data_IF_118203368274
#
_entry.id   IF_118203368274
#
_cell.length_a   1.000
_cell.length_b   1.000
_cell.length_c   1.000
_cell.angle_alpha   90.00
_cell.angle_beta   90.00
_cell.angle_gamma   90.00
#
_symmetry.space_group_name_H-M   'P 1'
#
loop_
_entity.id
_entity.type
_entity.pdbx_description
1 polymer ?
#
# COMPACT_ATOMS: atom_id res chain seq x y z
N UNK A 1 15.71 -6.92 15.08
CA UNK A 1 15.98 -5.93 13.81
C UNK A 1 15.40 -4.90 14.08
N UNK A 2 15.91 -3.62 13.94
CA UNK A 2 15.58 -2.24 14.26
C UNK A 2 14.76 -1.83 13.35
N UNK A 3 13.40 -1.40 13.22
CA UNK A 3 12.67 -0.63 12.28
C UNK A 3 13.54 0.80 12.20
N UNK A 4 13.21 0.74 10.65
CA UNK A 4 14.12 2.35 10.31
C UNK A 4 13.09 2.94 9.31
N UNK A 5 12.86 4.22 9.80
CA UNK A 5 12.01 4.79 9.00
C UNK A 5 12.79 5.90 7.66
N UNK A 6 11.69 5.45 6.61
CA UNK A 6 12.91 6.15 5.36
C UNK A 6 13.92 7.40 5.18
N UNK A 7 14.81 7.67 5.15
CA UNK A 7 15.45 9.37 4.75
C UNK A 7 14.52 10.09 4.50
N UNK A 8 13.67 10.31 3.79
CA UNK A 8 13.16 11.51 3.47
C UNK A 8 12.09 11.93 5.12
N UNK A 9 11.69 10.94 5.72
CA UNK A 9 10.98 11.04 6.68
C UNK A 9 11.85 11.13 8.17
N UNK A 10 12.78 11.10 7.69
CA UNK A 10 14.00 10.73 9.49
C UNK A 10 14.17 12.13 9.94
N UNK A 11 14.25 13.33 9.21
CA UNK A 11 14.07 14.62 9.39
C UNK A 11 12.99 15.08 9.32
N UNK A 12 12.58 15.79 10.81
CA UNK A 12 11.05 16.18 10.65
C UNK A 12 11.16 18.02 10.17
N UNK A 13 12.45 18.52 10.38
CA UNK A 13 12.39 19.75 9.88
C UNK A 13 12.91 20.31 8.11
N UNK A 14 12.85 19.05 7.14
CA UNK A 14 12.85 18.97 6.40
C UNK A 14 12.09 18.10 5.28
N UNK A 15 10.78 18.83 4.73
CA UNK A 15 9.85 18.04 4.15
C UNK A 15 9.96 17.96 3.00
N UNK A 16 11.55 18.16 2.18
CA UNK A 16 11.80 18.50 0.78
C UNK A 16 11.60 17.25 0.25
N UNK A 17 12.58 16.40 0.23
CA UNK A 17 12.31 15.50 -0.34
C UNK A 17 11.24 14.41 -0.64
N UNK A 18 10.14 14.63 1.09
CA UNK A 18 8.72 13.52 1.01
C UNK A 18 8.07 14.19 -0.27
N UNK A 19 7.87 15.68 -0.45
CA UNK A 19 7.30 16.57 -1.15
C UNK A 19 7.45 16.06 -2.23
N UNK A 20 8.73 15.91 -2.96
CA UNK A 20 9.31 16.11 -4.39
C UNK A 20 8.70 14.48 -4.37
N UNK A 21 8.70 13.67 -3.52
CA UNK A 21 8.34 11.95 -3.97
C UNK A 21 6.84 12.01 -4.06
N UNK A 22 5.94 12.82 -3.21
CA UNK A 22 4.50 12.88 -3.14
C UNK A 22 3.91 13.57 -4.79
N UNK A 23 4.58 14.75 -5.44
CA UNK A 23 4.29 15.59 -6.26
C UNK A 23 4.66 14.55 -7.51
N UNK A 24 5.57 13.93 -7.63
CA UNK A 24 6.21 12.69 -8.76
C UNK A 24 5.18 11.78 -8.67
N UNK A 25 4.72 11.39 -7.72
CA UNK A 25 4.68 9.64 -7.86
C UNK A 25 2.79 10.35 -8.04
N UNK A 26 2.14 11.15 -7.60
CA UNK A 26 0.79 11.74 -7.83
C UNK A 26 1.07 12.92 -9.37
N UNK A 27 1.65 12.91 -10.26
CA UNK A 27 2.07 13.31 -11.47
C UNK A 27 1.53 14.96 -11.25
N UNK A 28 1.73 15.81 -10.19
CA UNK A 28 1.15 17.04 -9.88
C UNK A 28 2.00 17.84 -10.66
N UNK A 29 3.35 17.77 -10.97
CA UNK A 29 4.35 18.53 -11.54
C UNK A 29 4.04 18.63 -12.81
N UNK A 30 4.07 17.49 -13.51
CA UNK A 30 3.96 17.25 -15.59
C UNK A 30 2.68 16.41 -15.86
N UNK A 31 1.65 16.33 -15.03
CA UNK A 31 1.02 15.21 -15.21
C UNK A 31 1.29 13.39 -15.36
N UNK A 32 2.33 13.31 -15.82
CA UNK A 32 2.61 12.40 -15.52
C UNK A 32 2.85 10.95 -14.16
N UNK A 33 1.89 10.98 -13.89
CA UNK A 33 1.61 10.06 -12.84
C UNK A 33 2.14 8.31 -12.81
N UNK A 34 2.48 8.24 -11.56
CA UNK A 34 2.72 6.60 -11.46
C UNK A 34 1.56 5.66 -11.54
N UNK A 35 1.06 4.56 -12.21
CA UNK A 35 0.24 3.58 -12.04
C UNK A 35 -0.60 3.52 -10.48
N UNK A 36 0.46 3.12 -9.78
CA UNK A 36 0.16 2.58 -8.48
C UNK A 36 -0.72 4.12 -7.98
N UNK A 37 -0.66 5.29 -8.18
CA UNK A 37 -1.92 6.43 -7.87
C UNK A 37 -3.43 6.02 -8.19
N UNK A 38 -3.44 5.07 -9.11
CA UNK A 38 -4.61 5.07 -9.30
C UNK A 38 -5.57 4.10 -8.29
N UNK A 39 -4.75 3.19 -7.70
CA UNK A 39 -5.21 2.37 -5.99
C UNK A 39 -5.80 3.21 -5.22
N UNK A 40 -5.46 4.42 -4.71
CA UNK A 40 -6.03 5.38 -4.19
C UNK A 40 -7.35 6.19 -5.08
N UNK A 41 -6.97 5.97 -6.22
CA UNK A 41 -8.50 6.97 -6.90
C UNK A 41 -9.58 6.08 -7.21
N UNK A 42 -9.48 4.43 -7.34
CA UNK A 42 -10.08 3.73 -8.05
C UNK A 42 -11.48 3.55 -6.97
N UNK A 43 -12.44 3.60 -7.63
CA UNK A 43 -14.18 3.73 -7.19
C UNK A 43 -14.07 1.88 -7.22
N UNK A 44 -15.86 2.04 -6.04
CA UNK A 44 -16.30 0.87 -5.41
C UNK A 44 -15.83 0.18 -4.35
N UNK A 45 -14.99 1.11 -3.36
CA UNK A 45 -14.76 0.13 -1.96
C UNK A 45 -15.82 0.11 -1.06
N UNK A 46 -16.61 -1.21 -1.27
CA UNK A 46 -17.50 -1.68 0.00
C UNK A 46 -16.85 -1.98 1.00
N UNK A 47 -17.53 -1.10 2.08
CA UNK A 47 -16.52 -1.39 3.48
C UNK A 47 -15.76 -2.57 4.09
N UNK A 48 -16.93 -3.56 4.46
CA UNK A 48 -17.38 -4.95 4.61
C UNK A 48 -17.53 -5.62 3.53
N UNK A 49 -16.97 -5.68 2.37
CA UNK A 49 -17.19 -6.64 1.16
C UNK A 49 -16.03 -6.70 0.10
N UNK A 50 -15.35 -7.30 -0.27
CA UNK A 50 -14.69 -7.42 -1.39
C UNK A 50 -15.10 -7.50 -2.61
N UNK A 51 -15.02 -6.61 -3.78
CA UNK A 51 -15.83 -6.40 -5.13
C UNK A 51 -14.83 -6.89 -6.02
N UNK A 52 -15.12 -6.71 -7.15
CA UNK A 52 -14.16 -6.94 -8.29
C UNK A 52 -13.09 -5.85 -8.50
N UNK A 53 -13.82 -4.72 -7.82
CA UNK A 53 -13.23 -3.23 -8.07
C UNK A 53 -11.78 -2.94 -6.92
N UNK A 54 -12.13 -3.95 -5.96
CA UNK A 54 -10.94 -4.65 -4.96
C UNK A 54 -9.58 -4.86 -5.49
N UNK A 55 -9.97 -5.91 -6.50
CA UNK A 55 -8.85 -6.71 -7.70
C UNK A 55 -8.21 -5.54 -8.23
N UNK A 56 -9.10 -4.90 -9.23
CA UNK A 56 -8.46 -3.78 -10.20
C UNK A 56 -7.66 -2.80 -9.28
N UNK A 57 -7.75 -2.22 -8.35
CA UNK A 57 -7.83 -1.48 -7.11
C UNK A 57 -5.93 -2.07 -6.97
N UNK A 58 -5.96 -3.47 -6.90
CA UNK A 58 -4.38 -3.85 -6.31
C UNK A 58 -3.71 -3.86 -7.48
N UNK A 59 -4.08 -4.29 -7.95
CA UNK A 59 -3.43 -4.43 -9.69
C UNK A 59 -2.74 -3.22 -10.50
N UNK A 60 -3.08 -1.92 -9.63
CA UNK A 60 -2.49 -0.90 -10.09
C UNK A 60 -1.29 -0.83 -8.88
N UNK A 61 -1.19 -1.48 -8.03
CA UNK A 61 0.20 -1.61 -7.35
C UNK A 61 0.76 -2.87 -7.79
N UNK A 62 0.80 -3.46 -8.71
CA UNK A 62 1.71 -4.64 -9.64
C UNK A 62 1.47 -5.60 -9.04
N UNK A 63 0.06 -6.29 -8.53
CA UNK A 63 -0.10 -7.47 -7.76
C UNK A 63 -1.51 -7.77 -8.64
N UNK A 64 -1.83 -9.16 -9.25
CA UNK A 64 -2.63 -9.48 -9.22
C UNK A 64 -3.34 -10.80 -9.03
N UNK A 65 -4.50 -10.62 -8.33
CA UNK A 65 -5.04 -11.76 -7.58
C UNK A 65 -5.72 -13.00 -8.33
N UNK A 66 -4.69 -14.29 -8.02
CA UNK A 66 -5.25 -15.29 -9.05
C UNK A 66 -6.74 -15.87 -9.35
N UNK A 67 -7.42 -16.20 -10.19
CA UNK A 67 -8.58 -16.64 -10.48
C UNK A 67 -9.57 -17.11 -9.50
N UNK A 68 -8.69 -18.29 -9.05
CA UNK A 68 -9.11 -19.40 -8.49
C UNK A 68 -9.95 -18.20 -6.70
N UNK A 69 -8.64 -17.67 -6.32
CA UNK A 69 -8.74 -16.82 -5.28
C UNK A 69 -9.94 -15.96 -5.21
N UNK A 70 -9.74 -14.95 -6.58
CA UNK A 70 -10.63 -14.15 -6.81
C UNK A 70 -12.39 -14.97 -7.04
N UNK A 71 -12.64 -16.15 -7.67
CA UNK A 71 -13.52 -16.85 -7.01
C UNK A 71 -14.16 -17.16 -5.78
N UNK A 72 -13.38 -17.80 -5.14
CA UNK A 72 -13.20 -18.04 -3.49
C UNK A 72 -13.66 -16.22 -2.59
N UNK A 73 -12.99 -15.46 -2.95
CA UNK A 73 -12.83 -14.16 -2.62
C UNK A 73 -14.20 -13.72 -2.70
N UNK A 74 -14.75 -13.26 -3.87
CA UNK A 74 -15.79 -12.73 -4.62
C UNK A 74 -17.15 -13.71 -4.36
N UNK A 75 -17.51 -14.88 -4.64
CA UNK A 75 -18.01 -15.40 -4.12
C UNK A 75 -18.49 -16.77 -3.05
N UNK A 76 -17.80 -18.07 -3.16
CA UNK A 76 -18.08 -19.00 -2.51
C UNK A 76 -17.63 -18.77 -1.14
N UNK A 77 -16.56 -17.58 -0.47
CA UNK A 77 -16.47 -17.61 1.11
C UNK A 77 -16.86 -15.87 1.47
N UNK A 78 -17.35 -15.47 0.55
CA UNK A 78 -18.05 -13.87 0.23
C UNK A 78 -18.16 -13.10 1.63
N UNK A 79 -19.06 -14.03 2.11
CA UNK A 79 -19.72 -13.91 3.61
C UNK A 79 -18.99 -14.17 4.83
N UNK A 80 -17.91 -14.86 4.91
CA UNK A 80 -16.71 -15.37 5.33
C UNK A 80 -15.34 -14.23 5.82
N UNK A 81 -15.39 -13.49 4.56
CA UNK A 81 -14.38 -12.32 4.29
C UNK A 81 -15.02 -10.81 4.69
N UNK A 82 -16.61 -10.86 4.83
CA UNK A 82 -17.45 -9.85 5.13
C UNK A 82 -17.55 -9.90 6.36
N UNK A 83 -17.44 -10.90 7.07
CA UNK A 83 -17.71 -11.54 8.73
C UNK A 83 -16.70 -10.97 9.41
N UNK A 84 -15.13 -11.00 8.56
CA UNK A 84 -13.66 -11.08 8.91
C UNK A 84 -13.50 -9.09 9.16
N UNK A 85 -14.16 -8.55 7.85
CA UNK A 85 -13.68 -7.45 7.85
C UNK A 85 -14.85 -6.49 8.71
N UNK A 86 -16.07 -6.47 9.43
CA UNK A 86 -17.24 -6.17 9.93
C UNK A 86 -16.31 -6.53 11.49
N UNK A 87 -16.07 -7.24 11.64
CA UNK A 87 -15.13 -7.59 13.04
C UNK A 87 -13.73 -6.56 13.08
N UNK A 88 -13.31 -6.31 12.21
CA UNK A 88 -12.26 -5.68 12.20
C UNK A 88 -12.62 -4.01 12.56
N UNK A 89 -14.14 -3.94 12.12
CA UNK A 89 -14.71 -2.40 12.57
C UNK A 89 -14.86 -1.46 11.16
N UNK A 90 -15.00 0.06 11.53
CA UNK A 90 -14.74 0.76 10.43
C UNK A 90 -13.16 1.06 10.04
N UNK A 91 -13.27 1.74 9.00
CA UNK A 91 -11.50 2.61 9.17
C UNK A 91 -11.27 3.83 10.06
N UNK A 92 -10.02 3.14 10.76
CA UNK A 92 -9.87 4.59 11.62
C UNK A 92 -8.09 4.51 11.30
N UNK A 93 -7.67 5.34 12.05
CA UNK A 93 -5.89 6.17 11.80
C UNK A 93 -5.56 4.82 12.76
N UNK A 94 -4.57 4.32 12.40
CA UNK A 94 -3.29 3.32 13.39
C UNK A 94 -2.98 3.88 13.97
N UNK A 95 -2.70 5.52 14.17
CA UNK A 95 -2.07 5.89 15.76
C UNK A 95 -3.25 5.81 16.39
N UNK A 96 -4.09 5.89 16.19
CA UNK A 96 -5.55 5.22 17.47
C UNK A 96 -5.31 3.97 17.78
N UNK A 97 -4.79 2.70 17.57
CA UNK A 97 -5.00 1.52 17.90
C UNK A 97 -4.33 1.99 19.34
N UNK A 98 -4.92 1.83 20.23
CA UNK A 98 -4.30 1.58 21.91
C UNK A 98 -3.65 0.48 22.00
N UNK A 99 -3.83 -0.67 21.72
CA UNK A 99 -3.31 -1.84 22.04
C UNK A 99 -2.28 -2.31 21.54
N UNK A 100 -1.31 -3.07 21.92
CA UNK A 100 -0.31 -3.81 21.21
C UNK A 100 -0.85 -4.59 19.90
N UNK A 101 -0.33 -4.47 18.69
CA UNK A 101 -0.85 -5.61 17.67
C UNK A 101 -0.18 -6.71 17.73
N UNK A 102 -0.82 -7.72 18.56
CA UNK A 102 -0.16 -9.15 18.62
C UNK A 102 -0.89 -10.21 17.58
N UNK A 103 -0.79 -11.16 18.24
CA UNK A 103 -2.00 -12.36 17.35
C UNK A 103 -3.30 -11.90 17.46
N UNK A 104 -3.89 -11.68 18.12
CA UNK A 104 -5.66 -11.65 18.76
C UNK A 104 -6.44 -10.36 17.48
N UNK A 105 -5.33 -10.02 16.68
CA UNK A 105 -5.67 -8.10 16.31
C UNK A 105 -6.44 -8.68 15.19
N UNK A 106 -7.78 -8.21 14.76
CA UNK A 106 -9.00 -8.70 13.61
C UNK A 106 -7.88 -8.45 12.16
N UNK A 107 -7.31 -7.42 12.19
CA UNK A 107 -6.65 -7.35 10.71
C UNK A 107 -5.91 -8.78 10.57
N UNK A 108 -5.68 -9.43 11.48
CA UNK A 108 -4.52 -10.71 11.19
C UNK A 108 -5.24 -11.45 10.76
N UNK A 109 -6.73 -11.88 11.22
CA UNK A 109 -7.12 -13.13 10.67
C UNK A 109 -8.07 -13.04 9.33
N UNK A 110 -8.10 -11.74 9.26
CA UNK A 110 -8.54 -10.82 7.74
C UNK A 110 -6.84 -11.36 6.69
N UNK A 111 -6.33 -11.11 7.19
CA UNK A 111 -4.82 -11.19 6.76
C UNK A 111 -4.70 -12.86 6.28
N UNK A 112 -4.71 -13.60 7.63
CA UNK A 112 -4.41 -15.18 7.42
C UNK A 112 -5.29 -15.52 6.31
N UNK A 113 -6.68 -15.32 6.74
CA UNK A 113 -7.60 -15.83 5.78
C UNK A 113 -7.37 -15.65 4.00
N UNK A 114 -6.90 -14.55 3.87
CA UNK A 114 -6.58 -13.93 2.56
C UNK A 114 -5.49 -14.89 2.51
N UNK A 115 -4.19 -15.19 2.89
CA UNK A 115 -2.79 -16.05 2.68
C UNK A 115 -3.20 -17.48 2.46
N UNK A 116 -4.65 -17.47 3.48
CA UNK A 116 -5.31 -19.00 2.87
C UNK A 116 -5.60 -19.61 1.48
N UNK A 117 -5.71 -18.62 0.39
CA UNK A 117 -6.65 -18.36 -0.47
C UNK A 117 -5.22 -18.82 -1.78
N UNK A 118 -5.30 -19.96 -2.98
CA UNK A 118 -4.45 -20.47 -3.85
C UNK A 118 -3.55 -19.20 -4.52
N UNK A 119 -2.10 -19.11 -4.04
CA UNK A 119 -1.39 -18.17 -4.80
C UNK A 119 -1.83 -16.88 -4.33
N UNK A 120 -2.28 -16.58 -3.41
CA UNK A 120 -2.23 -15.53 -2.32
C UNK A 120 -0.93 -15.31 -1.49
N UNK A 121 -0.21 -14.72 -1.69
CA UNK A 121 1.13 -14.16 -1.02
C UNK A 121 1.17 -13.02 -0.18
N UNK A 122 1.92 -12.81 0.80
CA UNK A 122 2.00 -11.84 1.82
C UNK A 122 1.63 -10.52 0.97
N UNK A 123 2.26 -9.98 0.10
CA UNK A 123 2.05 -8.65 -0.93
C UNK A 123 1.07 -8.32 -1.10
N UNK A 124 -0.04 -9.38 -1.97
CA UNK A 124 -1.28 -9.61 -1.99
C UNK A 124 -2.24 -9.41 -1.27
N UNK A 125 -2.45 -9.83 -0.02
CA UNK A 125 -3.29 -10.20 0.93
C UNK A 125 -2.82 -8.87 1.95
N UNK A 126 -1.75 -8.19 2.10
CA UNK A 126 -1.40 -7.12 2.69
C UNK A 126 -2.45 -5.76 1.56
N UNK A 127 -2.03 -5.32 0.49
CA UNK A 127 -2.72 -4.77 -0.35
C UNK A 127 -4.22 -4.52 -0.36
N UNK A 128 -4.93 -6.27 -0.19
CA UNK A 128 -6.11 -6.14 -0.40
C UNK A 128 -6.78 -5.90 0.96
N UNK A 129 -5.46 -5.88 2.51
CA UNK A 129 -6.13 -5.39 3.38
C UNK A 129 -6.25 -3.85 3.21
N UNK A 130 -4.95 -3.13 3.21
CA UNK A 130 -4.90 -2.05 2.56
C UNK A 130 -6.06 -1.41 2.18
N UNK A 131 -6.34 -1.72 0.78
CA UNK A 131 -7.36 -1.81 0.62
C UNK A 131 -8.99 -1.47 1.09
N UNK A 132 -8.99 -2.50 1.96
CA UNK A 132 -10.29 -2.11 3.44
C UNK A 132 -10.12 -1.48 3.84
N UNK A 133 -9.15 -1.12 4.58
CA UNK A 133 -8.74 -0.08 5.62
C UNK A 133 -7.34 0.46 5.14
N UNK A 134 -7.28 1.90 4.34
CA UNK A 134 -6.24 1.88 3.99
C UNK A 134 -5.90 3.57 5.13
N UNK A 135 -6.47 3.91 6.31
CA UNK A 135 -6.12 4.35 7.30
C UNK A 135 -5.41 3.34 8.57
N UNK A 136 -5.63 1.93 8.29
CA UNK A 136 -5.39 1.36 9.90
C UNK A 136 -4.37 0.11 9.29
N UNK A 137 -4.55 -0.23 7.97
CA UNK A 137 -3.33 -0.85 7.00
C UNK A 137 -2.21 -0.32 6.59
N UNK A 138 -1.23 -0.53 6.45
CA UNK A 138 -0.17 0.31 5.48
C UNK A 138 -0.04 -0.79 4.32
N UNK A 139 0.22 -0.21 3.12
CA UNK A 139 0.76 -1.67 1.86
C UNK A 139 1.94 -1.91 2.45
N UNK A 140 2.06 -2.98 2.30
CA UNK A 140 3.04 -3.83 2.48
C UNK A 140 3.76 -4.31 0.77
N UNK A 141 5.35 -4.20 0.34
CA UNK A 141 6.24 -4.80 -0.39
C UNK A 141 7.50 -5.03 -0.24
N UNK A 142 8.40 -5.56 -1.12
CA UNK A 142 9.77 -6.10 -1.02
C UNK A 142 10.50 -4.97 -0.89
N UNK A 143 10.07 -4.17 -1.55
CA UNK A 143 10.96 -2.64 -1.65
C UNK A 143 10.76 -1.76 -0.28
N UNK A 144 9.68 -1.48 -0.17
CA UNK A 144 9.10 -0.74 1.16
C UNK A 144 9.83 -1.75 2.80
N UNK A 145 10.03 -3.33 2.47
CA UNK A 145 10.54 -4.03 3.56
C UNK A 145 12.12 -3.64 3.52
N UNK A 146 12.60 -3.51 2.58
CA UNK A 146 14.56 -3.27 2.28
C UNK A 146 14.28 -1.95 2.88
N UNK A 147 13.71 -0.91 2.27
CA UNK A 147 14.05 0.66 3.07
C UNK A 147 13.81 0.63 4.36
N UNK A 148 12.99 -0.11 4.99
CA UNK A 148 12.67 0.14 6.52
C UNK A 148 13.37 -0.81 7.13
N UNK A 149 13.77 -2.04 6.65
CA UNK A 149 14.52 -2.93 7.52
C UNK A 149 14.03 -3.78 8.41
N UNK A 150 12.34 -3.71 7.82
CA UNK A 150 11.30 -4.57 8.20
C UNK A 150 11.04 -5.76 7.45
N UNK A 151 10.61 -7.09 8.47
CA UNK A 151 9.88 -7.79 8.18
C UNK A 151 8.58 -8.06 7.72
N UNK A 152 7.99 -8.84 7.70
CA UNK A 152 5.93 -9.36 7.26
C UNK A 152 5.43 -8.68 8.75
N UNK A 153 6.12 -8.37 9.91
CA UNK A 153 5.73 -7.58 11.19
C UNK A 153 5.71 -6.67 11.41
N UNK A 154 5.78 -5.27 10.29
CA UNK A 154 5.49 -3.78 10.22
C UNK A 154 4.71 -2.97 11.00
N UNK A 155 3.49 -3.99 11.30
CA UNK A 155 2.59 -3.39 11.71
C UNK A 155 2.38 -2.06 13.01
N UNK A 156 3.27 -3.54 14.16
CA UNK A 156 3.47 -2.83 15.39
C UNK A 156 4.39 -1.74 15.46
N UNK A 157 5.52 -2.01 14.69
CA UNK A 157 6.66 -0.89 14.70
C UNK A 157 6.40 0.40 14.16
N UNK A 158 5.66 0.53 13.33
CA UNK A 158 4.97 1.27 12.07
C UNK A 158 4.15 2.51 13.39
N UNK A 159 3.15 1.57 14.10
CA UNK A 159 2.17 2.00 14.62
C UNK A 159 3.14 3.10 16.05
N UNK A 160 4.22 2.37 16.42
CA UNK A 160 4.95 3.15 17.14
C UNK A 160 5.79 4.41 16.80
N UNK A 161 6.21 4.00 15.92
CA UNK A 161 6.94 5.17 15.46
C UNK A 161 5.93 6.44 14.77
N UNK A 162 4.52 6.17 14.50
CA UNK A 162 3.15 7.09 13.80
C UNK A 162 3.32 7.78 15.33
N UNK A 163 3.73 7.37 16.35
CA UNK A 163 3.19 8.36 17.97
C UNK A 163 4.44 8.93 17.84
N UNK A 164 5.73 8.54 17.36
CA UNK A 164 6.83 9.03 17.77
C UNK A 164 7.40 10.51 16.90
N UNK A 165 7.56 11.16 17.60
CA UNK A 165 7.72 12.85 16.77
C UNK A 165 6.75 13.44 16.10
N UNK A 166 5.21 13.11 16.60
CA UNK A 166 3.99 13.52 15.52
C UNK A 166 4.10 13.19 14.15
N UNK A 167 4.75 12.14 14.01
CA UNK A 167 4.90 11.31 12.24
C UNK A 167 3.54 11.49 11.97
N UNK A 168 2.77 10.55 12.22
CA UNK A 168 1.23 10.78 11.59
C UNK A 168 1.20 11.80 11.64
N UNK A 169 0.67 12.98 12.36
CA UNK A 169 0.53 14.58 11.48
C UNK A 169 1.66 15.13 10.95
N UNK A 170 2.82 15.17 10.93
CA UNK A 170 3.86 15.09 9.98
C UNK A 170 2.96 14.43 8.57
N UNK A 171 2.86 13.02 8.03
CA UNK A 171 2.28 12.81 7.10
C UNK A 171 1.25 13.39 6.55
N UNK A 172 0.19 13.87 7.90
CA UNK A 172 -1.08 14.32 7.11
C UNK A 172 -0.62 16.10 6.36
N UNK A 173 0.73 16.38 6.99
CA UNK A 173 0.76 17.94 6.80
C UNK A 173 1.49 17.87 5.80
N UNK A 174 2.68 16.66 4.94
CA UNK A 174 2.95 16.39 3.71
C UNK A 174 2.38 16.35 2.56
N UNK A 175 1.12 15.53 2.86
CA UNK A 175 0.23 15.42 2.00
C UNK A 175 -0.54 16.57 1.60
N UNK A 176 -1.32 17.42 2.36
CA UNK A 176 -1.55 18.90 2.39
C UNK A 176 -0.55 19.57 1.58
N UNK A 177 0.81 19.85 2.20
CA UNK A 177 1.89 20.55 1.17
C UNK A 177 2.14 20.52 -0.59
N UNK A 178 2.13 18.84 -0.25
CA UNK A 178 2.44 17.97 -2.03
C UNK A 178 1.01 18.37 -2.53
N UNK A 179 -0.29 19.30 -2.35
CA UNK A 179 -1.12 19.47 -2.61
C UNK A 179 -1.79 18.20 -3.28
N UNK A 180 -1.72 16.79 -2.75
CA UNK A 180 -2.24 15.36 -2.52
C UNK A 180 -3.44 15.47 -1.73
N UNK A 181 -5.07 14.95 -2.12
CA UNK A 181 -6.23 14.94 -1.84
C UNK A 181 -6.25 14.27 -0.72
N UNK A 182 -7.56 14.25 0.05
CA UNK A 182 -7.70 14.16 1.59
C UNK A 182 -8.02 12.58 1.68
N UNK A 183 -8.44 12.22 0.10
CA UNK A 183 -8.63 10.79 0.40
C UNK A 183 -7.52 9.58 0.13
N UNK A 184 -6.51 10.40 0.25
CA UNK A 184 -4.98 9.49 0.67
C UNK A 184 -5.23 9.64 1.99
N UNK A 185 -4.85 8.06 2.56
CA UNK A 185 -4.58 8.43 3.77
C UNK A 185 -3.17 8.23 4.20
N UNK A 186 -3.02 9.10 5.27
CA UNK A 186 -1.27 9.34 6.05
C UNK A 186 -0.21 7.82 6.10
N UNK A 187 -1.11 6.59 6.01
CA UNK A 187 -0.66 5.37 5.91
C UNK A 187 0.19 5.53 4.37
N UNK A 188 -0.87 5.89 3.57
CA UNK A 188 -0.62 5.53 2.30
C UNK A 188 0.43 7.07 1.64
N UNK A 189 0.62 7.88 2.20
CA UNK A 189 1.54 9.23 2.55
C UNK A 189 2.52 8.30 2.36
N UNK A 190 2.91 7.82 3.66
CA UNK A 190 4.18 7.04 4.15
C UNK A 190 4.47 5.65 3.22
N UNK A 191 3.48 4.87 2.74
CA UNK A 191 3.91 3.71 1.91
C UNK A 191 4.39 4.41 0.71
N UNK A 192 4.28 5.46 0.37
CA UNK A 192 4.89 6.70 -1.17
C UNK A 192 5.93 7.13 -1.01
N UNK A 193 6.20 7.55 -0.20
CA UNK A 193 7.43 7.68 -0.13
C UNK A 193 8.34 7.08 0.37
N UNK A 194 7.99 5.92 1.22
CA UNK A 194 8.93 4.93 1.31
C UNK A 194 9.29 4.35 -0.08
N UNK A 195 8.51 3.69 -0.62
CA UNK A 195 8.70 3.39 -2.10
C UNK A 195 9.66 4.25 -2.83
N UNK A 196 9.27 5.49 -3.03
CA UNK A 196 9.87 5.99 -3.94
C UNK A 196 11.56 5.78 -3.73
N UNK A 197 11.81 6.34 -2.44
CA UNK A 197 12.86 6.17 -1.28
C UNK A 197 13.75 5.23 -2.27
N UNK A 198 13.35 3.64 -2.37
CA UNK A 198 13.52 2.47 -2.65
C UNK A 198 13.91 2.88 -4.55
N UNK A 199 12.83 3.58 -5.14
CA UNK A 199 12.94 3.00 -6.11
C UNK A 199 14.36 4.53 -6.52
N UNK A 200 14.48 5.15 -5.83
CA UNK A 200 15.54 6.40 -6.05
C UNK A 200 16.85 5.65 -5.51
N UNK A 201 16.78 4.84 -4.86
CA UNK A 201 18.16 4.07 -4.74
C UNK A 201 18.36 2.65 -5.36
N UNK A 202 17.31 2.57 -6.81
CA UNK A 202 17.45 1.74 -7.81
C UNK A 202 17.18 0.27 -7.09
N UNK A 203 16.45 -0.10 -6.24
CA UNK A 203 15.54 -1.19 -5.50
C UNK A 203 14.61 -2.19 -6.35
N UNK A 204 14.41 -3.30 -6.40
CA UNK A 204 13.87 -4.03 -7.47
C UNK A 204 12.67 -4.95 -6.43
N UNK A 205 11.67 -5.42 -7.06
CA UNK A 205 11.05 -5.87 -6.42
C UNK A 205 11.58 -7.64 -6.49
N UNK A 206 11.34 -8.40 -5.41
CA UNK A 206 11.77 -9.56 -5.18
C UNK A 206 11.48 -10.76 -5.12
N UNK A 207 9.67 -10.45 -4.54
CA UNK A 207 8.91 -11.50 -5.04
C UNK A 207 8.59 -11.89 -6.32
N UNK A 208 8.21 -13.30 -6.87
CA UNK A 208 8.08 -13.43 -7.80
C UNK A 208 6.50 -12.75 -8.32
N UNK A 209 5.34 -12.62 -7.69
CA UNK A 209 4.70 -12.06 -7.26
C UNK A 209 4.16 -10.58 -7.97
N UNK A 210 5.43 -9.56 -7.47
CA UNK A 210 5.89 -8.29 -7.36
C UNK A 210 6.26 -8.24 -8.95
N UNK A 211 7.58 -8.85 -9.27
CA UNK A 211 8.20 -9.13 -10.65
C UNK A 211 7.29 -9.76 -11.83
N UNK A 212 6.52 -9.88 -11.62
CA UNK A 212 5.58 -10.51 -12.76
C UNK A 212 4.78 -8.99 -13.17
N UNK A 213 4.28 -8.91 -11.81
CA UNK A 213 3.52 -7.59 -11.75
C UNK A 213 3.63 -6.31 -12.50
N UNK A 214 5.16 -5.72 -11.90
CA UNK A 214 5.87 -5.09 -12.89
C UNK A 214 6.29 -5.35 -14.36
N UNK A 215 6.28 -6.69 -14.53
CA UNK A 215 6.46 -6.53 -16.16
C UNK A 215 5.49 -6.78 -16.58
N UNK A 216 4.35 -6.73 -16.36
CA UNK A 216 2.73 -6.09 -17.15
C UNK A 216 2.42 -5.13 -16.70
N UNK A 217 2.97 -4.19 -15.93
CA UNK A 217 2.48 -3.05 -15.76
C UNK A 217 3.16 -1.77 -16.28
N UNK A 218 4.30 -2.37 -16.73
CA UNK A 218 5.93 -1.25 -17.13
C UNK A 218 6.04 -2.27 -18.64
N UNK A 219 5.18 -3.00 -19.77
CA UNK A 219 5.76 -3.26 -20.62
C UNK A 219 7.19 -2.74 -21.84
N UNK A 220 8.04 -3.13 -21.91
CA UNK A 220 9.08 -2.80 -22.49
C UNK A 220 8.65 -1.43 -23.20
N UNK A 221 9.49 -1.01 -23.45
CA UNK A 221 9.37 0.67 -24.92
C UNK A 221 10.17 -0.25 -25.53
N UNK A 222 8.48 -0.79 -26.43
CA UNK A 222 9.22 -1.02 -28.02
C UNK A 222 9.19 0.31 -28.55
N UNK A 223 10.52 0.22 -29.16
CA UNK A 223 11.14 1.02 -30.42
C UNK A 223 10.15 1.02 -31.26
N UNK A 224 9.14 2.11 -31.21
CA UNK A 224 8.16 2.65 -32.61
C UNK A 224 8.99 2.79 -33.26
N UNK A 225 9.64 2.13 -34.79
CA UNK A 225 9.79 2.59 -35.94
C UNK A 225 9.53 4.02 -36.02
N UNK A 226 10.70 4.78 -36.06
CA UNK A 226 10.40 5.93 -36.75
C UNK A 226 9.66 6.12 -38.39
N UNK A 227 8.76 6.88 -38.27
CA UNK A 227 7.89 6.70 -39.20
C UNK A 227 8.46 8.05 -40.20
N UNK A 228 9.22 7.74 -41.30
CA UNK A 228 9.86 8.39 -41.98
C UNK A 228 8.54 8.75 -42.68
N UNK A 229 8.29 10.22 -42.53
CA UNK A 229 7.81 11.25 -43.30
C UNK A 229 8.72 11.85 -44.68
#
# INVERSE_FOLDING_TARGET
>A
MTYRLPGALSDPDDPTTAVRYLRTYYGLDDGRRYTGSSFDDWPGNAEDRFTADDLVAVSFLSVFVPPIAARELLAERADHFAQLLSAIGPDHDLVEVSDSIDGSWPVRELYSALRSLHGVGPTIASKLCARKRPRLVPVYDSIVARVTDASQRQWEPLRLELRRNDLHDRLVALRAEAGVGDHVSPLRVYDVVTWMEGKDANLRPTTPEEQLGAELADPPEEDLPEQDT
#
